data_IF_950982866921
#
_entry.id   IF_950982866921
#
_cell.length_a   1.000
_cell.length_b   1.000
_cell.length_c   1.000
_cell.angle_alpha   90.00
_cell.angle_beta   90.00
_cell.angle_gamma   90.00
#
_symmetry.space_group_name_H-M   'P 1'
#
loop_
_entity.id
_entity.type
_entity.pdbx_description
1 polymer ?
#
# COMPACT_ATOMS: atom_id res chain seq x y z
N UNK A 1 0.32 20.81 9.22
CA UNK A 1 -0.26 20.61 7.94
C UNK A 1 -0.49 22.17 7.85
N UNK A 2 -0.36 23.48 6.73
CA UNK A 2 -0.56 24.79 7.08
C UNK A 2 -1.71 25.17 6.58
N UNK A 3 -2.66 25.87 6.92
CA UNK A 3 -3.86 26.55 7.32
C UNK A 3 -4.67 26.77 5.39
N UNK A 4 -3.12 26.97 5.05
CA UNK A 4 -3.96 26.99 3.18
C UNK A 4 -4.16 25.69 2.60
N UNK A 5 -3.48 24.81 2.64
CA UNK A 5 -3.47 23.35 2.36
C UNK A 5 -4.79 22.95 2.54
N UNK A 6 -4.71 23.05 3.72
CA UNK A 6 -6.25 22.38 4.97
C UNK A 6 -7.36 22.93 4.19
N UNK A 7 -7.43 24.09 4.32
CA UNK A 7 -8.99 24.84 3.50
C UNK A 7 -8.82 24.10 1.86
N UNK A 8 -7.85 24.07 1.03
CA UNK A 8 -8.00 23.32 -0.24
C UNK A 8 -8.77 22.37 -0.39
N UNK A 9 -8.21 21.50 0.93
CA UNK A 9 -8.37 20.09 0.98
C UNK A 9 -9.72 19.59 1.26
N UNK A 10 -10.37 20.72 2.58
CA UNK A 10 -11.80 20.52 2.69
C UNK A 10 -12.51 20.96 1.48
N UNK A 11 -12.12 21.67 0.63
CA UNK A 11 -13.11 22.24 -0.71
C UNK A 11 -12.94 21.68 -1.28
N UNK A 12 -11.98 20.65 -1.96
CA UNK A 12 -11.65 19.52 -2.90
C UNK A 12 -12.75 18.58 -2.16
N UNK A 13 -12.83 17.74 -0.88
CA UNK A 13 -13.43 16.83 -0.63
C UNK A 13 -15.34 17.29 -0.60
N UNK A 14 -15.76 18.82 -0.30
CA UNK A 14 -16.94 19.14 -0.75
C UNK A 14 -16.72 18.93 -2.20
N UNK A 15 -16.13 19.65 -3.17
CA UNK A 15 -16.23 19.59 -4.91
C UNK A 15 -16.47 17.79 -5.42
N UNK A 16 -15.15 17.24 -5.29
CA UNK A 16 -15.42 15.53 -4.86
C UNK A 16 -16.84 14.93 -5.14
N UNK A 17 -17.55 15.09 -3.90
CA UNK A 17 -18.91 15.02 -2.96
C UNK A 17 -20.34 15.52 -3.84
N UNK A 18 -20.52 17.12 -3.85
CA UNK A 18 -21.22 17.67 -4.23
C UNK A 18 -21.33 17.57 -6.16
N UNK A 19 -20.32 17.95 -6.43
CA UNK A 19 -20.21 17.87 -7.94
C UNK A 19 -19.98 16.65 -8.79
N UNK A 20 -18.81 15.92 -7.89
CA UNK A 20 -18.94 14.57 -8.57
C UNK A 20 -19.45 13.60 -8.51
N UNK A 21 -19.86 12.75 -7.37
CA UNK A 21 -20.74 12.18 -6.71
C UNK A 21 -20.00 11.43 -6.09
N UNK A 22 -18.66 11.40 -5.38
CA UNK A 22 -17.90 10.67 -4.85
C UNK A 22 -17.89 10.50 -3.69
N UNK A 23 -18.57 9.39 -2.67
CA UNK A 23 -18.07 8.53 -1.93
C UNK A 23 -16.89 7.84 -1.60
N UNK A 24 -16.55 8.60 -0.59
CA UNK A 24 -15.09 7.61 0.15
C UNK A 24 -15.20 7.63 1.63
N UNK A 25 -13.92 7.13 1.98
CA UNK A 25 -14.22 7.00 3.15
C UNK A 25 -12.96 8.36 3.67
N UNK A 26 -13.42 8.75 5.64
CA UNK A 26 -12.82 9.41 6.58
C UNK A 26 -11.43 8.99 6.25
N UNK A 27 -10.75 10.60 5.58
CA UNK A 27 -9.02 10.57 5.46
C UNK A 27 -8.55 11.14 6.52
N UNK A 28 -7.57 10.31 7.14
CA UNK A 28 -6.55 11.60 8.13
C UNK A 28 -5.12 12.28 6.68
N UNK A 29 -5.15 13.14 7.34
CA UNK A 29 -4.20 13.79 6.15
C UNK A 29 -3.03 14.23 6.61
N UNK A 30 -1.86 13.17 6.62
CA UNK A 30 -0.41 13.83 7.25
C UNK A 30 0.76 14.45 6.08
N UNK A 31 1.72 15.39 6.94
CA UNK A 31 2.35 16.15 5.77
C UNK A 31 3.97 15.43 6.24
N UNK A 32 4.73 14.78 5.58
CA UNK A 32 5.55 13.76 5.99
C UNK A 32 7.04 14.41 5.26
N UNK A 33 8.26 14.19 6.00
CA UNK A 33 9.52 14.10 4.66
C UNK A 33 9.75 12.65 4.30
N UNK A 34 10.61 12.82 2.98
CA UNK A 34 10.80 12.18 1.90
C UNK A 34 11.34 11.24 2.08
N UNK A 35 11.98 10.60 3.15
CA UNK A 35 12.53 10.17 3.73
C UNK A 35 11.47 9.10 4.90
N UNK A 36 10.96 9.86 5.18
CA UNK A 36 9.57 8.91 6.24
C UNK A 36 9.00 8.18 5.32
N UNK A 37 8.16 8.71 4.04
CA UNK A 37 7.33 7.83 3.11
C UNK A 37 8.19 6.99 2.45
N UNK A 38 9.41 7.18 2.43
CA UNK A 38 10.40 6.16 1.24
C UNK A 38 10.40 4.87 2.56
N UNK A 39 10.25 5.09 3.68
CA UNK A 39 10.70 4.59 4.84
C UNK A 39 9.41 3.31 4.56
N UNK A 40 8.16 4.15 4.96
CA UNK A 40 7.07 3.71 4.85
C UNK A 40 6.60 2.36 3.79
N UNK A 41 7.32 3.49 2.55
CA UNK A 41 7.03 2.39 1.02
C UNK A 41 7.78 1.32 1.27
N UNK A 42 9.04 1.16 1.55
CA UNK A 42 9.88 0.19 1.47
C UNK A 42 9.60 -0.58 2.73
N UNK A 43 9.70 -0.16 3.89
CA UNK A 43 9.61 -1.45 4.86
C UNK A 43 8.47 -1.78 4.96
N UNK A 44 7.24 -1.07 4.79
CA UNK A 44 5.82 -0.80 4.99
C UNK A 44 5.48 -0.50 6.42
N UNK A 45 4.49 -0.87 7.06
CA UNK A 45 3.93 -0.12 8.42
C UNK A 45 4.96 -0.30 9.11
N UNK A 46 4.83 0.90 10.24
CA UNK A 46 5.92 0.73 11.72
C UNK A 46 5.77 -0.47 12.25
N UNK A 47 4.91 -1.28 11.73
CA UNK A 47 4.37 -2.23 13.00
C UNK A 47 4.94 -4.17 11.84
N UNK A 48 5.49 -3.81 10.72
CA UNK A 48 6.08 -4.98 9.72
C UNK A 48 7.33 -5.43 10.02
N UNK A 49 7.38 -6.97 9.92
CA UNK A 49 7.79 -8.10 10.03
C UNK A 49 9.16 -7.51 9.52
N UNK A 50 10.04 -7.51 10.22
CA UNK A 50 11.55 -6.59 9.84
C UNK A 50 12.40 -8.00 9.03
N UNK A 51 13.02 -7.66 7.70
CA UNK A 51 13.79 -8.53 6.57
C UNK A 51 14.73 -7.83 6.06
N UNK A 52 16.20 -8.32 5.34
CA UNK A 52 16.99 -7.58 5.24
C UNK A 52 16.73 -7.21 3.55
N UNK A 53 15.38 -7.73 3.06
CA UNK A 53 15.46 -7.23 1.39
C UNK A 53 14.66 -5.63 1.30
N UNK A 54 13.52 -5.30 2.66
CA UNK A 54 13.14 -4.13 2.71
C UNK A 54 13.93 -3.04 2.81
N UNK A 55 15.23 -3.17 3.44
CA UNK A 55 16.80 -2.15 3.27
C UNK A 55 17.08 -2.19 1.70
N UNK A 56 17.61 -3.57 1.14
CA UNK A 56 17.70 -3.45 -0.27
C UNK A 56 16.77 -2.70 -0.86
N UNK A 57 15.47 -2.64 -0.91
CA UNK A 57 14.46 -1.96 -1.44
C UNK A 57 14.15 -0.39 -1.35
N UNK A 58 14.44 -0.35 -0.08
CA UNK A 58 14.89 1.45 0.88
C UNK A 58 16.49 1.87 -0.06
N UNK A 59 17.53 1.14 -0.21
CA UNK A 59 18.45 1.75 -0.47
C UNK A 59 18.50 2.20 -2.28
N UNK A 60 17.41 0.88 -3.04
CA UNK A 60 17.42 1.30 -4.17
C UNK A 60 16.71 2.21 -4.92
N UNK A 61 15.23 2.47 -3.72
CA UNK A 61 14.52 3.44 -4.51
C UNK A 61 15.24 4.68 -3.68
N UNK A 62 15.87 5.28 -2.92
CA UNK A 62 16.72 6.43 -2.71
C UNK A 62 17.41 6.72 -4.13
N UNK A 63 18.50 5.34 -4.34
CA UNK A 63 19.43 5.89 -5.68
C UNK A 63 18.57 6.24 -6.32
N UNK A 64 17.28 5.90 -6.57
CA UNK A 64 16.70 6.05 -8.13
C UNK A 64 16.48 7.37 -7.87
N UNK A 65 15.54 8.01 -6.41
CA UNK A 65 15.43 9.30 -6.03
C UNK A 65 16.52 10.40 -6.70
N UNK A 66 17.28 10.15 -5.79
CA UNK A 66 18.83 10.65 -6.32
C UNK A 66 18.81 11.22 -7.53
N UNK A 67 18.66 9.97 -8.30
CA UNK A 67 18.96 10.51 -9.59
C UNK A 67 17.85 10.76 -10.51
N UNK A 68 16.69 10.88 -10.03
CA UNK A 68 15.84 12.19 -10.76
C UNK A 68 14.33 10.78 -11.44
N UNK A 69 15.19 9.22 -11.37
CA UNK A 69 14.79 8.61 -11.65
C UNK A 69 13.30 8.10 -11.89
N UNK A 70 12.93 8.39 -10.15
CA UNK A 70 11.65 8.15 -9.71
C UNK A 70 11.21 9.22 -8.28
N UNK A 71 9.95 9.42 -8.10
CA UNK A 71 9.64 10.54 -6.77
C UNK A 71 8.14 10.05 -6.92
N UNK A 72 8.41 9.47 -5.63
CA UNK A 72 7.27 9.24 -4.26
C UNK A 72 6.44 10.47 -4.11
N UNK A 73 5.16 10.67 -4.41
CA UNK A 73 4.24 12.16 -4.50
C UNK A 73 3.65 11.68 -3.23
N UNK A 74 3.09 10.32 -2.98
CA UNK A 74 1.90 10.20 -1.86
C UNK A 74 2.37 8.84 -1.65
N UNK A 75 1.27 8.50 -0.31
CA UNK A 75 1.39 7.21 0.21
C UNK A 75 -0.13 7.01 0.40
N UNK A 76 -0.84 6.30 0.45
CA UNK A 76 -2.36 5.56 0.53
C UNK A 76 -2.77 4.42 1.61
N UNK A 77 -3.15 4.69 2.53
CA UNK A 77 -3.33 2.95 3.23
C UNK A 77 -5.19 3.22 3.64
N UNK A 78 -5.03 2.17 3.22
CA UNK A 78 -6.67 1.50 3.19
C UNK A 78 -6.86 0.82 4.40
N UNK A 79 -6.95 1.84 5.67
CA UNK A 79 -7.27 2.06 6.92
C UNK A 79 -8.47 2.41 7.28
N UNK A 80 -9.08 2.27 8.36
CA UNK A 80 -9.71 3.14 9.43
C UNK A 80 -9.56 3.49 10.33
N UNK A 81 -9.53 5.08 9.89
CA UNK A 81 -9.98 6.20 8.65
C UNK A 81 -8.73 5.34 7.67
N UNK A 82 -8.97 5.92 6.35
CA UNK A 82 -7.82 5.99 5.17
C UNK A 82 -6.65 6.62 6.07
N UNK A 83 -5.38 6.83 5.97
CA UNK A 83 -4.33 7.88 6.25
C UNK A 83 -3.78 7.89 4.93
N UNK A 84 -3.51 9.47 4.62
CA UNK A 84 -3.00 9.91 3.29
C UNK A 84 -1.94 10.56 3.54
N UNK A 85 -0.62 10.49 3.05
CA UNK A 85 0.69 10.91 3.34
C UNK A 85 1.00 12.14 2.40
N UNK A 86 1.41 13.36 2.42
CA UNK A 86 1.58 14.22 1.31
C UNK A 86 2.83 14.60 1.75
N UNK A 87 4.20 14.85 0.76
CA UNK A 87 4.90 15.58 0.85
C UNK A 87 5.11 16.89 1.33
N UNK A 88 5.85 16.83 2.30
CA UNK A 88 6.50 18.69 2.79
C UNK A 88 6.98 19.19 1.38
N UNK A 89 7.91 18.54 0.79
CA UNK A 89 8.78 19.28 -0.07
C UNK A 89 7.81 19.89 -0.93
N UNK A 90 6.58 19.04 -1.22
CA UNK A 90 5.93 19.62 -2.25
C UNK A 90 5.31 21.20 -2.33
N UNK A 91 5.06 21.70 -3.47
CA UNK A 91 4.18 23.45 -2.96
C UNK A 91 2.57 22.92 -2.53
N UNK A 92 2.12 23.79 -2.48
CA UNK A 92 0.93 23.50 -1.85
C UNK A 92 -0.10 23.53 -2.89
N UNK A 93 0.21 23.97 -4.04
CA UNK A 93 -0.87 22.85 -5.73
C UNK A 93 -0.22 21.48 -5.53
N UNK A 94 0.86 21.41 -5.78
CA UNK A 94 0.75 19.98 -6.39
C UNK A 94 0.48 19.06 -5.00
N UNK A 95 0.55 19.84 -3.63
CA UNK A 95 -0.25 18.77 -2.92
C UNK A 95 -2.04 18.96 -2.69
N UNK A 96 -2.37 19.89 -3.44
CA UNK A 96 -3.75 20.14 -3.71
C UNK A 96 -4.04 19.08 -5.00
N UNK A 97 -3.18 18.97 -5.89
CA UNK A 97 -3.58 17.51 -7.31
C UNK A 97 -3.58 16.80 -6.28
N UNK A 98 -2.59 16.17 -5.40
CA UNK A 98 -1.98 14.81 -4.92
C UNK A 98 -3.87 14.67 -4.10
N UNK A 99 -4.07 15.65 -3.07
CA UNK A 99 -4.99 15.17 -2.50
C UNK A 99 -6.19 14.84 -3.83
N UNK A 100 -6.50 15.38 -4.35
CA UNK A 100 -7.76 15.57 -5.34
C UNK A 100 -7.42 13.77 -5.59
N UNK A 101 -6.05 13.10 -6.42
CA UNK A 101 -5.60 12.03 -6.83
C UNK A 101 -5.96 11.33 -5.73
N UNK A 102 -6.33 11.22 -4.27
CA UNK A 102 -6.49 10.56 -3.04
C UNK A 102 -7.76 10.37 -3.13
N UNK A 103 -8.44 11.30 -3.07
CA UNK A 103 -9.80 11.52 -3.08
C UNK A 103 -10.35 9.88 -3.59
N UNK A 104 -10.20 9.97 -5.09
CA UNK A 104 -10.06 9.15 -6.45
C UNK A 104 -10.01 8.10 -5.76
N UNK A 105 -8.23 7.28 -4.99
CA UNK A 105 -8.05 6.35 -4.65
C UNK A 105 -9.10 5.61 -3.08
N UNK A 106 -9.59 6.68 -2.41
CA UNK A 106 -9.95 6.43 -1.30
C UNK A 106 -12.20 5.92 -1.84
N UNK A 107 -12.12 7.13 -2.63
CA UNK A 107 -13.40 6.11 -3.40
C UNK A 107 -13.62 4.88 -4.01
N UNK A 108 -12.61 4.22 -5.02
CA UNK A 108 -11.85 3.36 -5.81
C UNK A 108 -12.23 2.48 -4.39
N UNK A 109 -11.34 2.42 -2.61
CA UNK A 109 -11.21 1.54 -1.75
C UNK A 109 -12.84 0.91 -1.39
N UNK A 110 -13.46 2.43 -1.21
CA UNK A 110 -14.94 2.34 -0.95
C UNK A 110 -15.90 1.07 -1.63
N UNK A 111 -16.07 1.81 -3.10
CA UNK A 111 -16.70 1.13 -4.21
C UNK A 111 -16.81 0.25 -5.24
N UNK A 112 -15.45 0.00 -5.38
CA UNK A 112 -14.71 -1.25 -6.10
C UNK A 112 -15.00 -2.52 -5.45
N UNK A 113 -15.48 -3.53 -6.42
CA UNK A 113 -15.48 -4.88 -6.13
C UNK A 113 -14.33 -5.77 -5.27
N UNK A 114 -13.13 -5.35 -5.90
CA UNK A 114 -12.31 -5.94 -5.30
C UNK A 114 -11.89 -5.48 -4.25
N UNK A 115 -12.35 -4.48 -3.55
CA UNK A 115 -12.39 -3.93 -2.12
C UNK A 115 -13.00 -4.40 -1.19
N UNK A 116 -14.07 -5.20 -1.23
CA UNK A 116 -15.59 -5.01 -0.92
C UNK A 116 -15.27 -6.14 0.48
N UNK A 117 -14.35 -7.26 0.36
CA UNK A 117 -13.38 -7.80 1.56
C UNK A 117 -12.16 -7.79 2.50
N UNK A 118 -11.49 -6.42 1.88
CA UNK A 118 -10.56 -5.89 2.26
C UNK A 118 -10.81 -5.32 4.42
N UNK A 119 -10.06 -6.17 4.75
CA UNK A 119 -9.66 -5.31 5.99
C UNK A 119 -9.22 -4.26 6.21
N UNK A 120 -9.64 -3.52 6.99
CA UNK A 120 -9.39 -1.95 6.78
C UNK A 120 -8.67 -1.72 8.44
N UNK A 121 -8.66 -2.53 8.70
CA UNK A 121 -7.31 -2.85 9.91
C UNK A 121 -6.32 -3.08 9.69
N UNK A 122 -5.43 -3.25 8.65
CA UNK A 122 -4.35 -3.86 7.92
C UNK A 122 -2.94 -3.62 9.15
N UNK A 123 -3.29 -2.25 9.73
CA UNK A 123 -2.10 -2.20 10.60
C UNK A 123 -2.03 -2.33 12.06
N UNK A 124 -3.65 -2.64 12.21
CA UNK A 124 -3.60 -3.21 13.48
C UNK A 124 -2.97 -5.05 13.48
N UNK A 125 -3.55 -5.68 12.13
CA UNK A 125 -3.09 -7.15 11.88
C UNK A 125 -1.37 -7.41 11.52
N UNK A 126 -1.12 -6.31 11.02
CA UNK A 126 0.95 -5.94 10.50
C UNK A 126 1.44 -6.24 12.13
N UNK A 127 0.88 -5.19 13.02
CA UNK A 127 1.55 -5.24 14.22
C UNK A 127 1.58 -6.60 14.93
N UNK A 128 0.23 -7.13 15.04
CA UNK A 128 0.12 -8.41 15.17
C UNK A 128 0.93 -9.52 14.53
N UNK A 129 0.78 -9.73 13.68
CA UNK A 129 1.90 -10.25 12.68
C UNK A 129 3.23 -10.71 13.05
N UNK A 130 3.97 -9.25 13.09
CA UNK A 130 5.08 -9.11 13.65
C UNK A 130 5.06 -9.54 15.31
N UNK A 131 4.32 -9.20 16.08
CA UNK A 131 4.77 -9.99 17.37
C UNK A 131 4.58 -11.48 17.42
N UNK A 132 4.35 -12.05 16.83
CA UNK A 132 3.99 -13.26 16.30
C UNK A 132 5.68 -13.90 16.03
N UNK A 133 6.20 -12.91 14.79
CA UNK A 133 7.63 -13.17 14.16
C UNK A 133 8.84 -13.13 15.42
N UNK A 134 8.42 -12.08 16.31
CA UNK A 134 9.49 -11.96 17.25
C UNK A 134 8.86 -13.13 18.43
N UNK A 135 7.90 -13.76 18.52
CA UNK A 135 7.84 -14.61 19.15
C UNK A 135 8.52 -16.42 18.74
N UNK A 136 8.55 -16.11 17.33
CA UNK A 136 9.22 -17.69 16.70
C UNK A 136 10.82 -17.08 16.96
N UNK A 137 11.23 -15.96 16.78
CA UNK A 137 12.67 -15.47 16.60
C UNK A 137 13.38 -15.93 18.04
N UNK A 138 12.19 -15.96 18.92
CA UNK A 138 12.53 -15.97 20.72
C UNK A 138 12.63 -17.56 20.74
N UNK A 139 12.00 -18.28 19.96
CA UNK A 139 12.22 -19.84 20.20
C UNK A 139 12.60 -20.52 19.31
N UNK A 140 13.15 -20.14 17.90
CA UNK A 140 13.67 -20.94 17.01
C UNK A 140 15.15 -20.02 16.71
N UNK A 141 15.49 -18.94 17.32
CA UNK A 141 16.48 -18.22 16.71
C UNK A 141 16.04 -17.93 15.22
N UNK A 142 16.68 -16.42 15.18
CA UNK A 142 16.76 -15.37 13.93
C UNK A 142 17.25 -16.61 12.85
N UNK A 143 18.11 -16.93 12.60
CA UNK A 143 18.45 -17.72 11.58
C UNK A 143 17.89 -18.59 11.04
N UNK A 144 17.08 -19.41 11.52
CA UNK A 144 15.80 -20.20 11.19
C UNK A 144 14.20 -19.67 10.57
N UNK A 145 14.08 -18.89 11.65
CA UNK A 145 13.22 -17.71 11.08
C UNK A 145 13.72 -16.72 9.69
N UNK A 146 14.45 -16.15 9.37
CA UNK A 146 14.76 -15.47 8.26
C UNK A 146 15.05 -16.60 7.16
N UNK A 147 15.70 -17.80 7.15
CA UNK A 147 15.49 -18.67 6.08
C UNK A 147 13.94 -19.14 6.01
N UNK A 148 13.26 -19.36 6.91
CA UNK A 148 12.07 -19.67 6.63
C UNK A 148 11.21 -18.68 5.47
N UNK A 149 11.40 -17.53 5.89
CA UNK A 149 11.10 -15.62 5.33
C UNK A 149 11.54 -15.95 3.82
N UNK A 150 13.29 -16.25 3.73
CA UNK A 150 13.73 -16.15 2.34
C UNK A 150 13.13 -17.29 1.51
N UNK A 151 12.64 -18.36 1.82
CA UNK A 151 11.85 -19.58 1.07
C UNK A 151 10.91 -18.95 1.27
N UNK A 152 9.98 -18.45 1.82
CA UNK A 152 8.69 -18.02 1.27
C UNK A 152 8.89 -16.87 0.81
N UNK A 153 9.50 -16.18 0.50
CA UNK A 153 9.67 -14.43 -0.09
C UNK A 153 10.43 -15.39 -2.14
N UNK A 154 10.90 -15.98 -2.21
CA UNK A 154 11.77 -17.22 -2.98
C UNK A 154 10.54 -17.24 -4.06
N UNK A 155 9.63 -18.33 -3.57
CA UNK A 155 8.10 -18.75 -3.70
C UNK A 155 7.40 -17.98 -4.30
N UNK A 156 6.84 -16.55 -3.67
CA UNK A 156 6.52 -15.47 -4.28
C UNK A 156 6.51 -14.78 -5.42
N UNK A 157 7.10 -15.14 -6.13
CA UNK A 157 7.54 -14.87 -7.71
C UNK A 157 6.63 -15.94 -8.58
N UNK A 158 6.27 -17.32 -7.88
CA UNK A 158 5.42 -18.63 -8.54
C UNK A 158 4.25 -18.35 -7.93
N UNK A 159 3.52 -17.63 -7.13
CA UNK A 159 2.67 -17.88 -6.63
C UNK A 159 1.42 -16.80 -7.47
N UNK A 160 0.56 -17.35 -8.34
CA UNK A 160 -0.32 -16.38 -8.72
C UNK A 160 -1.64 -15.78 -7.89
N UNK A 161 -1.24 -14.92 -7.45
CA UNK A 161 -2.50 -14.22 -6.34
C UNK A 161 -3.83 -14.10 -7.08
N UNK A 162 -3.53 -14.00 -8.17
CA UNK A 162 -4.92 -13.96 -9.53
C UNK A 162 -5.86 -15.22 -9.16
N UNK A 163 -5.47 -15.95 -9.18
CA UNK A 163 -5.80 -17.37 -9.39
C UNK A 163 -7.15 -17.33 -8.72
N UNK A 164 -7.53 -16.75 -7.73
CA UNK A 164 -8.95 -16.85 -7.46
C UNK A 164 -9.83 -15.92 -8.35
N UNK A 165 -9.58 -15.04 -8.87
CA UNK A 165 -9.74 -13.85 -10.31
C UNK A 165 -10.46 -14.78 -11.37
N UNK A 166 -9.54 -15.36 -11.59
CA UNK A 166 -9.44 -16.08 -12.93
C UNK A 166 -9.71 -17.66 -12.75
N UNK A 167 -10.74 -17.75 -11.56
CA UNK A 167 -10.91 -19.72 -11.52
C UNK A 167 -11.92 -19.73 -12.65
N UNK A 168 -12.69 -19.01 -13.59
CA UNK A 168 -13.34 -19.19 -15.46
C UNK A 168 -12.35 -19.55 -15.81
N UNK A 169 -11.04 -19.65 -16.24
CA UNK A 169 -10.12 -19.95 -17.20
C UNK A 169 -9.94 -21.41 -16.26
N UNK A 170 -9.74 -21.24 -15.37
CA UNK A 170 -9.08 -22.98 -15.01
C UNK A 170 -9.90 -24.34 -15.39
N UNK A 171 -11.05 -23.93 -16.04
CA UNK A 171 -12.17 -24.91 -16.11
C UNK A 171 -12.12 -25.26 -17.73
N UNK A 172 -11.63 -24.68 -18.47
CA UNK A 172 -11.69 -24.49 -19.94
C UNK A 172 -10.32 -25.31 -20.50
N UNK A 173 -9.62 -25.88 -19.59
CA UNK A 173 -8.16 -26.11 -20.21
C UNK A 173 -8.67 -28.20 -20.22
N UNK A 174 -9.64 -28.31 -20.04
CA UNK A 174 -10.26 -29.97 -20.24
C UNK A 174 -11.14 -29.65 -21.96
N UNK A 175 -11.45 -28.61 -22.04
CA UNK A 175 -12.00 -28.51 -23.36
C UNK A 175 -10.76 -28.50 -24.79
N UNK A 176 -9.98 -27.63 -24.08
CA UNK A 176 -8.31 -27.25 -25.29
C UNK A 176 -7.55 -28.71 -25.49
N UNK A 177 -7.74 -29.88 -24.59
CA UNK A 177 -7.33 -30.48 -24.96
C UNK A 177 -8.02 -31.92 -25.84
N UNK A 178 -9.48 -31.59 -25.19
CA UNK A 178 -10.65 -32.82 -26.36
C UNK A 178 -10.43 -32.18 -27.65
N UNK A 179 -10.39 -31.29 -28.26
CA UNK A 179 -10.24 -30.36 -29.56
C UNK A 179 -8.67 -30.84 -30.31
N UNK A 180 -7.75 -31.25 -29.72
CA UNK A 180 -6.87 -32.06 -30.30
C UNK A 180 -6.99 -33.31 -30.81
N UNK A 181 -7.72 -34.24 -30.41
CA UNK A 181 -7.80 -35.50 -30.78
C UNK A 181 -9.08 -35.35 -31.91
#
# INVERSE_FOLDING_TARGET
MNDVLERRIKMLEELATKELGLDFFPIMWEIVPEEVMLEVMCYGLPSRIRHWSYGQSYEYQKTQGEMGASKVYELVLNNDPAFAFLLDSNSNIANSMVAAHVLGHVHFFKNNYLFKQTDRKMVYHAAERASRVEEYITQFGLEEVEKTMNIALAMDKNINWKRGINRTQYGDRKSVWQKRK
#
